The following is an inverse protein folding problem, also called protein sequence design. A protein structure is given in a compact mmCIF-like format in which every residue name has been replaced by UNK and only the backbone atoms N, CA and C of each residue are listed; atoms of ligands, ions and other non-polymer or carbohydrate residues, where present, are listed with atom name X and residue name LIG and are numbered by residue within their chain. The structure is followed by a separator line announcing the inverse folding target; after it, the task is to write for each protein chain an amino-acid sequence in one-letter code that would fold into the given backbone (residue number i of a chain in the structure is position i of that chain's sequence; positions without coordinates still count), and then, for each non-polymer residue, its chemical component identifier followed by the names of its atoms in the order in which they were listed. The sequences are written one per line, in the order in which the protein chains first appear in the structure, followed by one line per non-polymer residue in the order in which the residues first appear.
data_IF_417191173909
#
_entry.id   IF_417191173909
#
_cell.length_a   1.000
_cell.length_b   1.000
_cell.length_c   1.000
_cell.angle_alpha   90.00
_cell.angle_beta   90.00
_cell.angle_gamma   90.00
#
_symmetry.space_group_name_H-M   'P 1'
#
loop_
_entity.id
_entity.type
_entity.pdbx_description
1 polymer ?
#
# COMPACT_ATOMS: atom_id res chain seq x y z
N UNK A 1 -35.43 10.19 10.02
CA UNK A 1 -34.77 11.18 11.07
C UNK A 1 -35.38 12.34 10.22
N UNK A 2 -35.45 13.76 11.07
CA UNK A 2 -35.83 14.86 10.09
C UNK A 2 -34.92 15.39 9.82
N UNK A 3 -34.96 16.20 8.29
CA UNK A 3 -34.12 16.67 7.41
C UNK A 3 -32.94 17.57 7.73
N UNK A 4 -32.72 17.93 9.22
CA UNK A 4 -31.68 18.71 9.55
C UNK A 4 -30.89 17.71 10.46
N UNK A 5 -31.55 16.30 10.81
CA UNK A 5 -30.38 15.49 11.26
C UNK A 5 -29.46 14.78 10.11
N UNK A 6 -30.42 14.48 8.87
CA UNK A 6 -29.85 13.92 7.52
C UNK A 6 -28.60 14.92 7.04
N UNK A 7 -28.81 16.33 7.27
CA UNK A 7 -27.68 16.88 6.85
C UNK A 7 -26.55 16.87 7.10
N UNK A 8 -26.55 16.99 9.11
CA UNK A 8 -25.87 16.94 9.83
C UNK A 8 -25.29 15.90 9.29
N UNK A 9 -25.87 14.51 9.58
CA UNK A 9 -24.78 13.07 9.32
C UNK A 9 -24.43 13.25 8.07
N UNK A 10 -24.98 13.81 7.03
CA UNK A 10 -24.02 13.47 5.54
C UNK A 10 -22.91 14.49 6.05
N UNK A 11 -22.58 15.59 6.37
CA UNK A 11 -21.82 16.53 6.66
C UNK A 11 -20.64 15.81 7.33
N UNK A 12 -20.78 14.95 8.40
CA UNK A 12 -20.42 14.48 9.19
C UNK A 12 -19.11 12.99 8.07
N UNK A 13 -20.31 12.33 7.75
CA UNK A 13 -19.75 11.31 6.55
C UNK A 13 -18.50 12.07 5.76
N UNK A 14 -19.66 12.59 5.28
CA UNK A 14 -17.97 13.70 4.11
C UNK A 14 -17.05 14.09 4.99
N UNK A 15 -16.63 14.94 6.11
CA UNK A 15 -15.66 15.17 6.46
C UNK A 15 -14.90 14.02 7.35
N UNK A 16 -15.72 12.72 7.51
CA UNK A 16 -14.94 11.59 7.99
C UNK A 16 -14.04 11.30 6.97
N UNK A 17 -14.74 10.86 5.54
CA UNK A 17 -14.55 10.77 4.22
C UNK A 17 -12.88 11.20 3.92
N UNK A 18 -13.53 12.80 4.13
CA UNK A 18 -12.02 13.46 3.68
C UNK A 18 -10.65 12.72 4.93
N UNK A 19 -11.05 13.10 5.50
CA UNK A 19 -9.91 13.06 7.13
C UNK A 19 -9.23 11.30 6.30
N UNK A 20 -10.33 10.39 6.03
CA UNK A 20 -9.55 9.00 5.84
C UNK A 20 -8.82 8.82 4.62
N UNK A 21 -9.06 9.62 3.08
CA UNK A 21 -8.46 10.14 2.14
C UNK A 21 -7.02 10.41 2.62
N UNK A 22 -7.41 11.47 3.17
CA UNK A 22 -6.00 12.29 3.87
C UNK A 22 -4.67 11.35 4.58
N UNK A 23 -5.29 10.21 5.38
CA UNK A 23 -4.54 9.33 6.14
C UNK A 23 -4.17 8.36 5.35
N UNK A 24 -4.49 8.06 3.82
CA UNK A 24 -4.22 7.37 3.50
C UNK A 24 -3.14 7.59 2.37
N UNK A 25 -3.28 8.83 1.87
CA UNK A 25 -2.50 9.62 1.38
C UNK A 25 -0.82 9.94 2.14
N UNK A 26 -0.88 10.16 3.53
CA UNK A 26 0.12 10.51 4.56
C UNK A 26 0.78 8.86 4.21
N UNK A 27 0.29 7.39 4.39
CA UNK A 27 0.85 6.60 4.58
C UNK A 27 1.55 6.64 2.94
N UNK A 28 1.25 6.49 2.02
CA UNK A 28 1.79 6.87 0.68
C UNK A 28 3.23 7.71 0.63
N UNK A 29 2.89 8.87 1.71
CA UNK A 29 4.10 9.62 1.46
C UNK A 29 5.47 9.13 2.30
N UNK A 30 4.45 8.80 3.41
CA UNK A 30 5.81 7.56 4.24
C UNK A 30 6.61 6.47 3.48
N UNK A 31 5.79 5.66 2.75
CA UNK A 31 6.14 4.34 1.98
C UNK A 31 6.95 5.24 1.18
N UNK A 32 6.89 6.30 0.34
CA UNK A 32 7.85 6.82 -0.88
C UNK A 32 9.19 7.02 -0.08
N UNK A 33 9.10 7.46 1.15
CA UNK A 33 10.67 7.35 2.05
C UNK A 33 11.22 6.13 2.61
N UNK A 34 10.22 5.40 3.08
CA UNK A 34 10.51 3.93 3.72
C UNK A 34 11.09 3.44 2.06
N UNK A 35 10.83 3.24 0.71
CA UNK A 35 11.67 3.08 -0.29
C UNK A 35 12.92 3.26 -0.95
N UNK A 36 12.54 5.17 -0.63
CA UNK A 36 13.76 5.74 -0.76
C UNK A 36 14.95 4.94 -0.47
N UNK A 37 14.64 5.47 1.18
CA UNK A 37 16.05 4.86 1.88
C UNK A 37 16.53 3.60 1.89
N UNK A 38 15.39 2.09 1.78
CA UNK A 38 15.45 1.02 1.63
C UNK A 38 16.76 0.95 0.13
N UNK A 39 16.39 1.50 -1.25
CA UNK A 39 17.48 1.41 -2.01
C UNK A 39 18.73 2.04 -1.58
N UNK A 40 18.60 2.90 -1.01
CA UNK A 40 20.30 3.51 -0.58
C UNK A 40 20.99 3.13 0.32
N UNK A 41 20.25 2.66 1.36
CA UNK A 41 21.23 1.70 2.11
C UNK A 41 21.60 0.43 1.52
N UNK A 42 20.79 -0.57 0.96
CA UNK A 42 21.35 -1.24 0.48
C UNK A 42 22.45 -1.45 -0.21
N UNK A 43 22.01 -0.32 -1.74
CA UNK A 43 22.89 0.08 -2.51
C UNK A 43 24.58 0.27 -2.22
N UNK A 44 24.43 1.05 -0.64
CA UNK A 44 25.47 1.44 0.40
C UNK A 44 25.90 0.51 1.06
N UNK A 45 25.43 -0.17 1.16
CA UNK A 45 26.17 -1.59 1.90
C UNK A 45 26.73 -2.71 1.05
N UNK A 46 26.11 -2.98 0.08
CA UNK A 46 26.52 -3.57 -1.45
C UNK A 46 27.79 -3.01 -1.49
N UNK A 47 28.25 -1.83 -2.34
CA UNK A 47 28.91 -0.67 -2.42
C UNK A 47 30.55 -0.92 -1.33
N UNK A 48 29.71 -0.75 -0.36
CA UNK A 48 31.10 -0.69 1.06
C UNK A 48 31.46 -2.38 0.76
N UNK A 49 30.73 -3.52 1.30
CA UNK A 49 31.04 -4.90 0.84
C UNK A 49 32.04 -5.20 0.31
N UNK A 50 31.91 -4.03 -0.98
CA UNK A 50 33.30 -4.31 -1.90
C UNK A 50 34.48 -3.41 -1.49
N UNK A 51 34.39 -2.32 -1.48
CA UNK A 51 35.62 -1.11 -0.85
C UNK A 51 35.82 -2.07 0.08
N UNK A 52 35.70 -2.67 1.17
CA UNK A 52 36.16 -2.41 2.50
C UNK A 52 36.28 -3.87 2.58
N UNK A 53 36.11 -4.97 1.23
CA UNK A 53 36.74 -6.39 1.51
C UNK A 53 35.98 -7.25 2.42
N UNK A 54 34.95 -7.08 3.08
CA UNK A 54 34.27 -7.34 4.10
C UNK A 54 32.86 -8.25 3.74
N UNK A 55 32.58 -9.55 3.65
CA UNK A 55 31.22 -9.91 2.97
C UNK A 55 30.36 -9.84 4.16
N UNK A 56 30.74 -9.32 5.76
CA UNK A 56 29.85 -9.11 6.24
C UNK A 56 28.87 -8.01 6.31
N UNK A 57 29.53 -6.93 5.24
CA UNK A 57 28.62 -6.16 4.90
C UNK A 57 27.57 -5.99 3.84
N UNK A 58 27.71 -7.82 3.04
CA UNK A 58 26.51 -8.08 2.28
C UNK A 58 25.39 -8.61 3.14
N UNK A 59 26.16 -9.35 3.94
CA UNK A 59 24.73 -10.09 5.18
C UNK A 59 23.83 -8.99 5.51
N UNK A 60 24.71 -7.56 5.74
CA UNK A 60 24.16 -6.92 6.45
C UNK A 60 23.07 -5.94 5.78
N UNK A 61 23.45 -5.97 4.37
CA UNK A 61 22.52 -5.33 3.41
C UNK A 61 21.37 -5.86 2.99
N UNK A 62 21.66 -7.39 3.12
CA UNK A 62 20.08 -8.36 3.23
C UNK A 62 19.71 -8.35 4.41
N UNK A 63 20.19 -8.22 5.87
CA UNK A 63 19.29 -8.65 6.67
C UNK A 63 18.76 -6.46 6.84
N UNK A 64 19.47 -5.61 6.41
CA UNK A 64 18.79 -4.22 6.40
C UNK A 64 17.79 -3.99 5.33
N UNK A 65 18.17 -4.96 4.02
CA UNK A 65 16.72 -5.01 3.32
C UNK A 65 15.38 -5.93 3.72
N UNK A 66 15.42 -7.12 4.56
CA UNK A 66 14.51 -7.48 4.91
C UNK A 66 14.02 -6.75 5.71
N UNK A 67 14.59 -5.85 6.88
CA UNK A 67 13.77 -4.76 7.89
C UNK A 67 12.81 -4.11 7.40
N UNK A 68 13.59 -3.67 6.09
CA UNK A 68 12.91 -2.22 5.36
C UNK A 68 11.65 -3.20 4.74
N UNK A 69 11.77 -4.15 4.39
CA UNK A 69 10.40 -5.07 4.18
C UNK A 69 9.29 -5.08 4.77
N UNK A 70 10.09 -5.54 5.95
CA UNK A 70 8.88 -5.80 6.93
C UNK A 70 8.46 -4.77 7.27
N UNK A 71 8.78 -3.37 7.54
CA UNK A 71 8.93 -1.86 7.38
C UNK A 71 6.98 -1.53 6.67
N UNK A 72 7.79 -1.71 5.52
CA UNK A 72 6.50 -1.64 4.45
C UNK A 72 5.56 -2.27 4.33
N UNK A 73 5.77 -3.27 4.46
CA UNK A 73 4.75 -4.13 4.53
C UNK A 73 3.69 -4.04 5.84
N UNK A 74 4.41 -3.78 6.94
CA UNK A 74 3.15 -3.29 8.33
C UNK A 74 2.55 -1.94 7.86
N UNK A 75 3.08 -1.15 7.30
CA UNK A 75 2.85 0.34 7.13
C UNK A 75 2.03 0.16 5.91
N UNK A 76 1.80 -0.96 4.73
CA UNK A 76 0.45 -1.06 4.14
C UNK A 76 -0.60 -1.59 4.74
N UNK A 77 -0.15 -2.59 5.31
CA UNK A 77 -1.16 -3.27 6.23
C UNK A 77 -2.42 -2.05 7.17
N UNK A 78 -1.28 -1.41 7.89
CA UNK A 78 -2.09 -0.26 8.34
C UNK A 78 -2.74 0.38 7.78
N UNK A 79 -2.30 1.21 6.65
CA UNK A 79 -3.21 2.06 5.53
C UNK A 79 -4.40 1.12 5.05
N UNK A 80 -4.19 -0.19 4.27
CA UNK A 80 -5.76 -0.75 4.22
C UNK A 80 -6.47 -1.01 5.17
N UNK A 81 -6.36 -1.16 6.48
CA UNK A 81 -7.65 -0.52 7.67
C UNK A 81 -8.30 0.42 7.06
N UNK A 82 -8.12 1.30 6.94
CA UNK A 82 -8.81 2.63 6.29
C UNK A 82 -9.88 2.48 5.10
N UNK A 83 -9.70 1.47 3.93
CA UNK A 83 -10.47 0.95 3.03
C UNK A 83 -11.65 0.78 3.19
N UNK A 84 -12.16 -0.70 4.24
CA UNK A 84 -13.41 -0.93 4.72
C UNK A 84 -14.18 0.27 4.87
N UNK A 85 -13.70 1.02 5.73
CA UNK A 85 -14.62 2.55 6.17
C UNK A 85 -14.66 3.29 4.75
N UNK A 86 -13.70 3.61 4.18
CA UNK A 86 -14.03 4.05 3.17
C UNK A 86 -14.80 4.14 2.18
N UNK A 87 -15.19 2.52 1.60
CA UNK A 87 -15.58 1.95 0.81
C UNK A 87 -17.70 1.80 1.58
N UNK A 88 -17.82 1.51 2.67
CA UNK A 88 -18.56 2.09 3.83
C UNK A 88 -19.56 3.33 3.51
N UNK A 89 -18.55 4.64 3.56
CA UNK A 89 -18.90 5.63 3.21
C UNK A 89 -19.51 5.95 2.03
N UNK A 90 -18.64 5.23 0.77
CA UNK A 90 -18.76 5.88 -0.37
C UNK A 90 -20.66 4.70 -0.50
N UNK A 91 -20.70 3.45 -0.14
CA UNK A 91 -21.82 2.62 -0.19
C UNK A 91 -23.26 3.23 0.49
N UNK A 92 -22.90 4.05 1.48
CA UNK A 92 -23.91 4.64 2.13
C UNK A 92 -24.85 5.91 1.68
N UNK A 93 -23.28 6.79 1.03
CA UNK A 93 -23.53 7.68 0.00
C UNK A 93 -24.47 7.60 -1.00
N UNK A 94 -23.78 6.74 -1.70
CA UNK A 94 -24.78 6.00 -2.96
C UNK A 94 -26.27 5.49 -2.73
N UNK A 95 -26.34 5.10 -1.90
CA UNK A 95 -27.63 4.56 -1.15
C UNK A 95 -28.57 5.59 -1.19
N UNK A 96 -28.34 7.05 -0.21
CA UNK A 96 -29.15 8.22 0.03
C UNK A 96 -29.25 9.07 -0.64
N UNK A 97 -27.95 9.12 -1.82
CA UNK A 97 -28.54 9.68 -3.24
C UNK A 97 -29.54 9.95 -3.98
N UNK A 98 -30.28 10.46 -3.93
CA UNK A 98 -31.36 10.35 -5.06
C UNK A 98 -31.26 11.30 -5.78
N UNK A 99 -30.40 12.32 -5.30
CA UNK A 99 -29.95 13.52 -6.20
C UNK A 99 -29.26 13.18 -7.87
N UNK A 100 -30.20 13.82 -8.19
CA UNK A 100 -29.85 13.90 -9.89
C UNK A 100 -30.22 15.46 -10.70
N UNK A 101 -28.74 15.35 -11.02
CA UNK A 101 -28.26 17.02 -12.01
C UNK A 101 -28.70 16.78 -13.21
N UNK A 102 -30.31 17.00 -13.69
CA UNK A 102 -31.13 16.56 -14.93
C UNK A 102 -30.98 15.34 -14.82
N UNK A 103 -31.09 14.28 -16.05
CA UNK A 103 -31.31 12.85 -16.14
C UNK A 103 -30.07 12.39 -15.59
N UNK A 104 -28.85 12.98 -14.79
CA UNK A 104 -27.66 12.28 -14.62
C UNK A 104 -27.75 12.55 -13.09
N UNK A 105 -27.35 10.91 -12.60
CA UNK A 105 -27.51 10.81 -10.71
C UNK A 105 -26.07 11.70 -10.67
N UNK A 106 -26.39 11.96 -9.62
CA UNK A 106 -25.32 12.87 -8.67
C UNK A 106 -24.32 11.60 -8.13
N UNK A 107 -22.83 11.23 -8.39
CA UNK A 107 -22.25 9.87 -8.20
C UNK A 107 -21.87 10.40 -6.41
N UNK A 108 -21.99 9.81 -5.79
CA UNK A 108 -21.38 9.25 -4.49
C UNK A 108 -19.96 9.45 -4.32
N UNK A 109 -19.12 9.74 -3.78
CA UNK A 109 -17.96 9.27 -3.49
C UNK A 109 -17.22 8.21 -3.55
N UNK A 110 -16.71 7.67 -4.82
CA UNK A 110 -15.70 6.78 -5.69
C UNK A 110 -14.24 6.26 -5.64
N UNK A 111 -13.50 6.64 -4.80
CA UNK A 111 -12.02 7.07 -4.56
C UNK A 111 -11.70 5.40 -4.40
N UNK A 112 -11.79 4.83 -3.18
CA UNK A 112 -11.46 3.27 -3.09
C UNK A 112 -12.46 2.17 -4.17
N UNK A 113 -13.79 2.90 -4.65
CA UNK A 113 -14.09 2.02 -5.91
C UNK A 113 -13.61 1.97 -6.89
N UNK A 114 -13.08 3.30 -7.38
CA UNK A 114 -12.17 3.42 -8.20
C UNK A 114 -11.07 2.72 -8.90
N UNK A 115 -10.19 2.84 -7.42
CA UNK A 115 -9.03 2.18 -7.50
C UNK A 115 -9.53 0.45 -7.42
N UNK A 116 -9.91 -0.02 -7.11
CA UNK A 116 -10.74 -1.55 -7.15
C UNK A 116 -10.80 -2.20 -8.24
N UNK A 117 -11.88 -0.84 -9.23
CA UNK A 117 -12.42 -0.94 -10.76
C UNK A 117 -10.79 -1.15 -11.70
N UNK A 118 -10.34 0.04 -11.58
CA UNK A 118 -8.63 0.21 -12.10
C UNK A 118 -7.99 -1.19 -12.14
N UNK A 119 -8.18 -2.31 -11.65
CA UNK A 119 -7.25 -3.43 -11.35
C UNK A 119 -8.31 -4.65 -12.36
N UNK A 120 -8.95 -4.42 -12.68
CA UNK A 120 -10.11 -5.42 -13.51
C UNK A 120 -10.15 -5.03 -14.97
N UNK A 121 -10.48 -6.05 -16.13
CA UNK A 121 -10.76 -5.63 -17.17
C UNK A 121 -11.30 -4.64 -18.33
N UNK A 122 -12.45 -4.79 -17.41
CA UNK A 122 -13.11 -3.76 -17.43
C UNK A 122 -13.41 -2.48 -16.55
N UNK A 123 -12.83 -1.28 -16.29
CA UNK A 123 -13.13 -0.70 -15.31
C UNK A 123 -14.20 -0.17 -15.26
N UNK A 124 -15.00 0.15 -16.14
CA UNK A 124 -16.14 1.01 -16.77
C UNK A 124 -17.39 0.37 -16.63
N UNK A 125 -17.59 -0.83 -16.80
CA UNK A 125 -18.66 -1.31 -16.38
C UNK A 125 -18.71 -1.98 -14.77
N UNK A 126 -17.16 -1.91 -13.96
CA UNK A 126 -17.02 -2.13 -12.97
C UNK A 126 -17.29 -0.74 -12.05
N UNK A 127 -17.79 0.20 -12.54
CA UNK A 127 -18.26 1.65 -12.26
C UNK A 127 -19.46 2.03 -12.15
N UNK A 128 -20.22 1.04 -13.07
CA UNK A 128 -21.51 1.35 -13.39
C UNK A 128 -22.14 0.98 -12.67
N UNK A 129 -21.86 -0.44 -11.59
CA UNK A 129 -22.52 -0.87 -10.08
C UNK A 129 -22.67 0.38 -9.24
N UNK A 130 -23.31 0.66 -8.17
CA UNK A 130 -22.88 1.20 -6.88
C UNK A 130 -22.09 0.62 -6.40
N UNK A 131 -21.25 1.58 -5.76
CA UNK A 131 -20.43 0.80 -4.70
C UNK A 131 -21.11 -0.25 -3.72
N UNK A 132 -20.57 -0.71 -3.37
CA UNK A 132 -21.29 -1.60 -2.24
C UNK A 132 -20.01 -1.11 -1.07
N UNK A 133 -20.31 -2.08 0.39
CA UNK A 133 -19.60 -2.31 1.44
C UNK A 133 -18.79 -3.78 0.89
N UNK A 134 -17.55 -3.72 1.72
CA UNK A 134 -16.33 -5.07 1.65
C UNK A 134 -17.35 -5.85 1.79
N UNK A 135 -17.16 -7.48 2.24
CA UNK A 135 -17.13 -8.56 2.60
C UNK A 135 -16.26 -8.76 3.40
N UNK A 136 -16.19 -9.57 4.82
CA UNK A 136 -15.23 -10.10 5.73
C UNK A 136 -14.21 -10.54 4.97
N UNK A 137 -14.59 -11.32 4.04
CA UNK A 137 -13.11 -12.35 3.36
C UNK A 137 -12.59 -11.22 2.58
N UNK A 138 -12.94 -10.73 1.97
CA UNK A 138 -12.46 -9.28 1.05
C UNK A 138 -11.09 -8.46 2.32
N UNK A 139 -11.81 -8.42 2.89
CA UNK A 139 -10.78 -7.28 4.21
C UNK A 139 -10.06 -8.56 4.83
N UNK A 140 -10.14 -9.77 4.95
CA UNK A 140 -8.99 -10.76 5.19
C UNK A 140 -8.11 -10.22 3.86
N UNK A 141 -8.73 -11.35 3.03
CA UNK A 141 -7.76 -11.96 2.05
C UNK A 141 -6.72 -10.12 1.64
N UNK A 142 -7.26 -8.70 1.47
CA UNK A 142 -6.31 -8.42 1.40
C UNK A 142 -5.73 -7.88 2.33
N UNK A 143 -6.28 -7.99 3.67
CA UNK A 143 -5.14 -7.68 4.63
C UNK A 143 -3.84 -8.55 4.86
N UNK A 144 -3.76 -10.11 4.24
CA UNK A 144 -2.79 -11.19 4.19
C UNK A 144 -2.18 -10.26 2.45
N UNK A 145 -2.77 -10.61 1.49
CA UNK A 145 -1.99 -10.32 0.07
C UNK A 145 -0.94 -9.15 -0.08
N UNK A 146 -1.33 -8.22 1.01
CA UNK A 146 -0.95 -6.71 0.57
C UNK A 146 0.74 -7.09 1.28
N UNK A 147 1.32 -7.66 2.08
CA UNK A 147 2.79 -7.93 2.42
C UNK A 147 3.82 -8.45 1.05
N UNK A 148 2.79 -9.07 0.01
CA UNK A 148 3.42 -9.96 -1.24
C UNK A 148 2.60 -9.26 -2.43
N UNK A 149 2.41 -7.91 -2.47
CA UNK A 149 2.00 -7.00 -3.76
C UNK A 149 3.30 -6.99 -4.16
N UNK A 150 3.72 -7.27 -5.48
CA UNK A 150 5.05 -6.68 -5.91
C UNK A 150 5.62 -5.21 -5.78
N UNK A 151 5.24 -3.89 -5.75
CA UNK A 151 5.50 -3.15 -5.39
C UNK A 151 5.91 -2.76 -3.69
N UNK A 152 5.42 -3.86 -3.04
CA UNK A 152 5.91 -3.18 -1.81
C UNK A 152 6.71 -4.86 -1.61
N UNK A 153 6.92 -5.77 -2.11
CA UNK A 153 8.32 -6.84 -1.99
C UNK A 153 9.67 -6.84 -2.76
N UNK A 154 9.04 -6.07 -4.17
CA UNK A 154 10.55 -6.54 -4.94
C UNK A 154 11.33 -5.35 -4.67
N UNK A 155 11.39 -4.09 -4.35
CA UNK A 155 12.44 -3.42 -4.27
C UNK A 155 14.04 -3.84 -3.13
N UNK A 156 12.95 -4.24 -1.51
CA UNK A 156 13.75 -4.95 -0.57
C UNK A 156 14.05 -6.22 -0.89
N UNK A 157 13.41 -7.12 -1.98
CA UNK A 157 13.50 -8.35 -2.37
C UNK A 157 15.04 -8.69 -3.10
N UNK A 158 15.01 -7.52 -4.16
CA UNK A 158 16.41 -7.30 -4.63
C UNK A 158 17.57 -7.38 -3.69
N UNK A 159 17.28 -6.42 -2.52
CA UNK A 159 18.53 -6.49 -1.96
C UNK A 159 19.12 -7.62 -1.22
N UNK A 160 17.86 -8.23 -0.37
CA UNK A 160 17.61 -9.33 0.46
C UNK A 160 18.73 -10.61 -0.68
N UNK A 161 18.32 -11.05 -1.52
CA UNK A 161 18.92 -12.02 -2.23
C UNK A 161 20.32 -11.80 -3.01
N UNK A 162 20.65 -10.15 -2.96
CA UNK A 162 21.15 -10.07 -4.17
C UNK A 162 22.29 -9.97 -2.93
N UNK A 163 22.34 -9.23 -1.86
CA UNK A 163 23.39 -9.69 -0.20
C UNK A 163 23.71 -10.76 0.47
N UNK A 164 22.60 -11.70 0.02
CA UNK A 164 22.60 -13.17 0.55
C UNK A 164 23.39 -13.84 -0.88
N UNK A 165 23.32 -13.87 -1.73
CA UNK A 165 23.84 -14.55 -3.20
C UNK A 165 25.63 -14.17 -3.19
N UNK A 166 25.70 -12.58 -2.86
CA UNK A 166 27.47 -11.95 -2.34
C UNK A 166 28.23 -12.34 -1.27
N UNK A 167 27.12 -12.39 0.09
CA UNK A 167 27.42 -12.61 1.42
C UNK A 167 28.26 -14.78 1.29
N UNK A 168 27.27 -15.47 0.60
CA UNK A 168 27.66 -16.59 0.05
C UNK A 168 28.69 -17.52 -0.81
N UNK A 169 28.44 -16.33 -2.30
CA UNK A 169 29.95 -16.10 -3.34
C UNK A 169 30.94 -15.71 -2.19
N UNK A 170 31.12 -14.89 -1.40
CA UNK A 170 32.45 -14.70 -0.56
C UNK A 170 32.73 -15.49 0.34
N UNK A 171 31.84 -16.18 1.42
CA UNK A 171 32.17 -16.68 2.38
C UNK A 171 32.61 -18.37 1.61
N UNK A 172 32.42 -18.72 0.31
CA UNK A 172 32.75 -19.87 -0.66
C UNK A 172 34.33 -19.29 -1.24
N UNK A 173 34.73 -18.39 -0.75
CA UNK A 173 35.85 -17.72 -1.69
C UNK A 173 36.14 -17.55 -3.60
N UNK A 174 34.68 -17.67 -3.71
CA UNK A 174 34.30 -17.04 -5.13
C UNK A 174 34.90 -15.86 -5.30
N UNK A 175 34.79 -14.87 -4.14
CA UNK A 175 34.37 -13.71 -4.43
C UNK A 175 36.31 -13.70 -3.59
N UNK A 176 37.03 -13.15 -4.36
CA UNK A 176 38.62 -12.66 -3.24
C UNK A 176 38.61 -11.72 -2.22
N UNK A 177 37.72 -12.47 -1.19
CA UNK A 177 37.65 -11.50 -0.48
C UNK A 177 38.31 -12.12 0.83
N UNK A 178 38.98 -11.88 1.83
CA UNK A 178 39.23 -11.61 3.33
C UNK A 178 38.43 -11.98 3.92
N UNK A 179 38.44 -13.35 4.79
CA UNK A 179 37.29 -13.93 5.59
C UNK A 179 37.48 -13.64 6.79
#
# INVERSE_FOLDING_TARGET
MDAAQDATFQAALTAEYAALVRTVAEFDGRLLTVKSWSVTLSLAGIGLGFQQQHYALFALAAVTGAAFWLIEAMTKRHQVRYYPRMRQIEAWSAAWSDLRLGDVPVSAPRIDAAWTAAGRADPAAALAAPPREMDSREIRRMRRQVAWLPHVFMPSAFAVVLGLVLTVLAATGVLDLPL
#
